data_IF_224150439825
#
_entry.id   IF_224150439825
#
_cell.length_a   1.000
_cell.length_b   1.000
_cell.length_c   1.000
_cell.angle_alpha   90.00
_cell.angle_beta   90.00
_cell.angle_gamma   90.00
#
_symmetry.space_group_name_H-M   'P 1'
#
loop_
_entity.id
_entity.type
_entity.pdbx_description
1 polymer ?
#
# COMPACT_ATOMS: atom_id res chain seq x y z
N UNK A 1 -3.93 -24.43 7.67
CA UNK A 1 -4.80 -24.14 8.73
C UNK A 1 -5.05 -23.29 9.26
N UNK A 2 -6.12 -22.62 10.34
CA UNK A 2 -6.50 -21.15 10.78
C UNK A 2 -5.38 -20.33 11.11
N UNK A 3 -4.63 -21.31 12.07
CA UNK A 3 -3.45 -20.74 13.03
C UNK A 3 -2.40 -20.10 12.01
N UNK A 4 -1.89 -21.06 10.53
CA UNK A 4 -1.57 -20.80 9.68
C UNK A 4 -1.84 -19.59 8.57
N UNK A 5 -2.48 -19.66 8.76
CA UNK A 5 -3.49 -18.34 7.86
C UNK A 5 -3.35 -17.35 8.52
N UNK A 6 -3.46 -17.24 10.09
CA UNK A 6 -2.97 -15.85 10.99
C UNK A 6 -1.84 -15.84 11.34
N UNK A 7 -1.28 -16.18 10.73
CA UNK A 7 0.87 -16.58 10.73
C UNK A 7 1.23 -15.39 9.13
N UNK A 8 0.60 -16.01 8.21
CA UNK A 8 0.71 -15.36 6.70
C UNK A 8 0.42 -13.66 7.19
N UNK A 9 -0.54 -13.77 7.44
CA UNK A 9 -1.54 -12.41 7.10
C UNK A 9 -0.41 -11.35 8.36
N UNK A 10 0.11 -12.20 9.13
CA UNK A 10 0.96 -10.87 9.99
C UNK A 10 2.40 -10.48 9.45
N UNK A 11 2.40 -11.26 8.19
CA UNK A 11 3.69 -10.53 7.20
C UNK A 11 3.47 -9.96 6.26
N UNK A 12 1.93 -9.55 5.98
CA UNK A 12 1.47 -9.07 4.36
C UNK A 12 0.89 -8.04 5.36
N UNK A 13 0.91 -6.93 4.41
CA UNK A 13 0.74 -5.23 4.62
C UNK A 13 -0.35 -5.08 3.33
N UNK A 14 -1.37 -4.28 3.48
CA UNK A 14 -2.59 -4.27 2.01
C UNK A 14 -2.62 -2.63 2.23
N UNK A 15 -2.35 -1.90 1.18
CA UNK A 15 -2.77 -0.84 0.88
C UNK A 15 -4.26 -0.68 -0.13
N UNK A 16 -5.22 -0.48 0.53
CA UNK A 16 -5.84 -0.04 -0.63
C UNK A 16 -6.36 1.01 -2.06
N UNK A 17 -6.92 1.28 -2.91
CA UNK A 17 -6.89 2.17 -3.75
C UNK A 17 -7.78 2.57 -2.65
N UNK A 18 -8.95 2.60 -1.96
CA UNK A 18 -9.67 3.69 -1.22
C UNK A 18 -9.44 4.09 0.30
N UNK A 19 -7.89 3.83 0.22
CA UNK A 19 -7.18 3.91 1.47
C UNK A 19 -7.78 3.32 2.63
N UNK A 20 -8.69 2.78 2.86
CA UNK A 20 -9.94 1.81 4.01
C UNK A 20 -9.59 2.83 5.51
N UNK A 21 -9.40 4.03 5.42
CA UNK A 21 -9.17 5.26 6.79
C UNK A 21 -10.30 5.38 7.29
N UNK A 22 -10.54 5.26 8.82
CA UNK A 22 -11.64 5.89 9.62
C UNK A 22 -11.57 7.23 9.51
N UNK A 23 -12.24 7.79 8.80
CA UNK A 23 -12.05 9.18 8.19
C UNK A 23 -12.31 10.48 9.28
N UNK A 24 -13.03 10.33 10.88
CA UNK A 24 -13.42 11.09 11.54
C UNK A 24 -12.34 10.43 13.21
N UNK A 25 -11.39 9.53 12.68
CA UNK A 25 -10.14 9.48 13.56
C UNK A 25 -8.85 9.99 13.04
N UNK A 26 -7.99 10.30 14.02
CA UNK A 26 -6.70 10.85 13.74
C UNK A 26 -5.73 10.17 12.97
N UNK A 27 -4.73 10.81 12.06
CA UNK A 27 -3.93 10.01 11.38
C UNK A 27 -2.96 9.17 13.08
N UNK A 28 -2.04 8.84 13.76
CA UNK A 28 -2.02 8.16 14.27
C UNK A 28 -3.00 7.17 14.77
N UNK A 29 -4.08 7.10 14.86
CA UNK A 29 -5.34 6.32 15.45
C UNK A 29 -5.31 5.46 14.00
N UNK A 30 -5.58 5.99 13.21
CA UNK A 30 -5.57 5.06 11.56
C UNK A 30 -4.32 3.96 12.06
N UNK A 31 -3.18 4.73 11.93
CA UNK A 31 -2.26 3.60 11.65
C UNK A 31 -1.64 2.87 12.74
N UNK A 32 -2.51 3.19 14.48
CA UNK A 32 -2.55 2.25 15.28
C UNK A 32 -3.55 1.03 15.20
N UNK A 33 -4.45 1.37 14.00
CA UNK A 33 -5.19 0.18 14.14
C UNK A 33 -4.75 -0.80 13.50
N UNK A 34 -3.62 -0.97 12.95
CA UNK A 34 -3.04 -2.18 12.44
C UNK A 34 -2.99 -3.13 13.59
N UNK A 35 -2.79 -2.80 14.69
CA UNK A 35 -2.47 -3.43 15.95
C UNK A 35 -3.71 -4.16 16.45
N UNK A 36 -4.85 -3.88 16.05
CA UNK A 36 -6.27 -4.26 16.93
C UNK A 36 -6.18 -6.04 16.78
N UNK A 37 -5.79 -7.01 15.81
CA UNK A 37 -5.36 -8.17 15.68
C UNK A 37 -4.89 -8.55 16.72
N UNK A 38 -4.24 -7.59 17.31
CA UNK A 38 -3.06 -8.32 18.25
C UNK A 38 -3.11 -7.83 20.17
N UNK A 39 -4.05 -7.29 19.96
CA UNK A 39 -4.91 -6.86 21.48
C UNK A 39 -5.57 -7.86 22.04
N UNK A 40 -5.53 -7.70 22.88
CA UNK A 40 -6.70 -8.02 23.93
C UNK A 40 -7.88 -7.25 23.71
N UNK A 41 -9.39 -7.96 23.81
CA UNK A 41 -10.64 -6.85 23.62
C UNK A 41 -10.85 -5.88 24.43
N UNK A 42 -10.48 -5.50 25.78
CA UNK A 42 -10.45 -4.62 26.41
C UNK A 42 -9.88 -3.41 26.03
N UNK A 43 -8.27 -3.59 25.73
CA UNK A 43 -7.23 -2.69 25.93
C UNK A 43 -7.66 -1.89 23.92
N UNK A 44 -8.22 -2.84 23.54
CA UNK A 44 -8.39 -2.53 21.66
C UNK A 44 -10.07 -1.78 21.39
N UNK A 45 -10.78 -1.63 22.51
CA UNK A 45 -12.02 -1.13 22.68
C UNK A 45 -11.94 -0.20 22.81
N UNK A 46 -11.24 0.55 23.78
CA UNK A 46 -10.76 1.45 24.61
C UNK A 46 -9.59 2.45 23.72
N UNK A 47 -8.82 1.90 23.20
CA UNK A 47 -7.99 2.56 22.47
C UNK A 47 -6.97 2.40 22.93
N UNK A 48 -6.34 1.83 24.02
CA UNK A 48 -5.25 1.16 24.83
C UNK A 48 -3.94 0.98 23.96
N UNK A 49 -3.63 1.69 23.09
CA UNK A 49 -2.27 0.69 22.31
C UNK A 49 -1.16 1.00 23.72
N UNK A 50 -0.57 1.70 24.17
CA UNK A 50 0.51 1.52 24.75
C UNK A 50 1.57 2.31 24.16
N UNK A 51 2.37 2.98 25.06
CA UNK A 51 3.50 4.12 24.53
C UNK A 51 4.12 3.60 23.56
N UNK A 52 4.87 2.14 23.22
CA UNK A 52 5.76 2.04 22.56
C UNK A 52 5.00 1.92 21.42
N UNK A 53 3.63 1.37 20.71
CA UNK A 53 2.91 1.24 19.81
C UNK A 53 2.83 2.70 19.07
N UNK A 54 2.60 3.60 19.92
CA UNK A 54 1.88 5.06 19.54
C UNK A 54 3.32 5.84 19.39
N UNK A 55 4.76 5.48 20.11
CA UNK A 55 5.94 5.61 19.75
C UNK A 55 6.10 5.60 17.84
N UNK A 56 6.12 4.17 17.24
CA UNK A 56 6.16 3.69 16.61
C UNK A 56 5.47 4.23 15.18
N UNK A 57 3.90 4.23 15.63
CA UNK A 57 3.39 4.75 14.55
C UNK A 57 3.36 6.33 14.29
N UNK A 58 4.03 7.12 15.46
CA UNK A 58 4.77 8.40 15.07
C UNK A 58 5.98 8.51 13.72
N UNK A 59 6.64 7.31 14.35
CA UNK A 59 7.72 7.33 13.16
C UNK A 59 7.62 6.99 11.68
N UNK A 60 6.31 5.78 11.62
CA UNK A 60 6.27 5.77 10.58
C UNK A 60 5.45 7.27 10.00
N UNK A 61 4.79 7.81 10.68
CA UNK A 61 4.24 9.09 10.20
C UNK A 61 5.33 10.31 10.13
N UNK A 62 6.40 10.46 10.39
CA UNK A 62 7.43 11.05 10.36
C UNK A 62 8.26 10.47 8.83
N UNK A 63 8.11 9.05 8.71
CA UNK A 63 8.85 8.70 7.62
C UNK A 63 7.81 8.42 6.53
N UNK A 64 6.41 8.96 6.34
CA UNK A 64 5.82 9.40 5.15
C UNK A 64 5.71 10.71 4.97
N UNK A 65 6.04 11.63 5.81
CA UNK A 65 6.62 13.27 5.93
C UNK A 65 5.31 13.84 6.43
N UNK A 66 4.43 13.35 7.05
CA UNK A 66 3.09 13.08 8.25
C UNK A 66 3.51 13.39 9.72
N UNK A 67 4.28 14.40 10.41
CA UNK A 67 4.99 14.08 11.81
C UNK A 67 3.54 15.24 12.13
N UNK A 68 3.65 16.21 11.71
CA UNK A 68 2.70 17.85 12.15
C UNK A 68 1.57 17.14 11.96
N UNK A 69 1.21 16.02 11.45
CA UNK A 69 -0.74 16.33 11.20
C UNK A 69 -0.84 14.57 11.94
N UNK A 70 0.08 14.23 13.03
CA UNK A 70 -0.38 12.71 13.29
C UNK A 70 -1.86 13.18 14.12
N UNK A 71 -2.37 14.21 14.65
CA UNK A 71 -3.22 14.58 15.48
C UNK A 71 -4.51 14.70 14.63
N UNK A 72 -3.96 15.31 13.47
CA UNK A 72 -5.26 15.42 12.58
C UNK A 72 -5.74 14.38 12.10
N UNK A 73 -7.83 14.80 12.21
CA UNK A 73 -8.14 13.54 11.70
C UNK A 73 -8.40 13.58 9.80
N UNK A 74 -8.51 12.12 9.91
CA UNK A 74 -8.26 11.54 8.30
C UNK A 74 -8.98 12.71 7.31
N UNK A 75 -10.12 12.76 7.27
CA UNK A 75 -11.29 13.80 6.67
C UNK A 75 -10.72 15.74 6.63
N UNK A 76 -9.96 15.28 6.71
CA UNK A 76 -9.23 16.74 6.90
C UNK A 76 -7.94 16.80 5.64
N UNK A 77 -7.48 15.83 5.00
CA UNK A 77 -5.96 15.10 4.32
C UNK A 77 -6.41 14.92 3.16
N UNK A 78 -6.03 15.87 2.09
CA UNK A 78 -5.52 15.55 0.81
C UNK A 78 -5.31 13.66 0.57
N UNK A 79 -6.09 13.36 -0.62
CA UNK A 79 -5.69 11.94 -1.43
C UNK A 79 -4.44 11.41 -1.26
N UNK A 80 -3.48 12.32 -1.31
CA UNK A 80 -2.20 12.18 -1.37
C UNK A 80 -1.46 11.85 0.13
N UNK A 81 -2.35 12.33 1.19
CA UNK A 81 -1.69 12.25 2.85
C UNK A 81 -2.69 11.11 3.10
N UNK A 82 -3.48 10.92 2.54
CA UNK A 82 -4.47 9.72 2.69
C UNK A 82 -4.09 8.49 3.06
N UNK A 83 -3.12 8.62 1.57
CA UNK A 83 -2.43 7.47 1.01
C UNK A 83 -0.71 7.13 1.73
N UNK A 84 -0.54 8.02 2.33
CA UNK A 84 0.68 8.31 3.22
C UNK A 84 0.48 7.75 4.27
N UNK A 85 -0.73 8.34 5.03
CA UNK A 85 -1.46 7.36 6.42
C UNK A 85 -1.86 5.88 6.02
N UNK A 86 -2.01 5.72 5.03
CA UNK A 86 -2.49 3.83 4.62
C UNK A 86 -1.14 3.19 4.52
N UNK A 87 -0.34 3.91 4.07
CA UNK A 87 1.41 3.40 3.80
C UNK A 87 1.63 3.32 5.40
N UNK A 88 1.89 3.62 6.09
CA UNK A 88 2.14 4.18 7.46
C UNK A 88 1.72 3.01 8.53
N UNK A 89 0.18 2.91 7.89
CA UNK A 89 -0.68 1.43 8.49
C UNK A 89 -0.36 0.56 8.23
N UNK A 90 0.32 0.40 7.21
CA UNK A 90 0.44 -1.00 5.97
C UNK A 90 1.90 -1.52 7.01
N UNK A 91 2.97 -0.73 7.08
CA UNK A 91 4.17 -0.81 7.30
C UNK A 91 4.19 -1.13 9.08
N UNK A 92 3.06 -0.76 9.85
CA UNK A 92 3.01 -0.59 11.25
C UNK A 92 3.34 -2.37 12.07
N UNK A 93 2.98 -3.30 11.43
CA UNK A 93 3.16 -4.61 11.53
C UNK A 93 4.61 -5.47 11.03
N UNK A 94 5.74 -4.72 10.65
CA UNK A 94 6.34 -4.92 9.99
C UNK A 94 6.64 -5.56 8.76
N UNK A 95 5.53 -5.74 7.58
CA UNK A 95 5.33 -7.11 6.82
C UNK A 95 6.36 -7.22 5.91
N UNK A 96 6.85 -8.36 5.47
CA UNK A 96 7.46 -8.89 4.24
C UNK A 96 7.07 -8.73 3.08
N UNK A 97 6.13 -8.44 3.31
CA UNK A 97 4.86 -8.26 1.39
C UNK A 97 4.19 -7.41 2.15
N UNK A 98 4.17 -6.51 0.74
CA UNK A 98 3.37 -5.13 0.75
C UNK A 98 2.27 -5.17 -0.27
N UNK A 99 1.11 -5.64 -0.02
CA UNK A 99 0.78 -5.88 -1.34
C UNK A 99 -0.50 -4.20 -1.30
N UNK A 100 -0.02 -3.78 -2.67
CA UNK A 100 -0.65 -2.46 -3.21
C UNK A 100 -1.91 -2.81 -4.42
N UNK A 101 -3.02 -1.77 -4.32
CA UNK A 101 -3.60 -2.18 -4.97
C UNK A 101 -4.20 -0.51 -5.78
N UNK A 102 -4.12 -0.45 -6.63
CA UNK A 102 -3.54 0.63 -7.31
C UNK A 102 -3.43 1.78 -6.55
N UNK A 103 -2.08 2.21 -6.04
CA UNK A 103 -1.49 2.97 -5.24
C UNK A 103 -1.91 4.32 -5.59
N UNK A 104 -1.42 5.01 -6.90
CA UNK A 104 -1.61 6.03 -7.28
C UNK A 104 -2.76 6.51 -8.22
N UNK A 105 -3.75 5.32 -8.31
CA UNK A 105 -4.66 5.33 -9.44
C UNK A 105 -5.77 6.66 -9.13
N UNK A 106 -6.33 7.34 -7.59
CA UNK A 106 -7.36 8.12 -7.38
C UNK A 106 -6.60 9.31 -6.99
N UNK A 107 -5.12 9.53 -7.51
CA UNK A 107 -4.15 10.59 -7.07
C UNK A 107 -4.49 11.85 -8.27
N UNK A 108 -3.35 12.55 -8.23
CA UNK A 108 -3.36 13.84 -9.72
C UNK A 108 -1.41 12.63 -10.01
N UNK A 109 -1.08 13.12 -11.08
CA UNK A 109 0.15 12.67 -11.59
C UNK A 109 1.54 12.60 -10.64
N UNK A 110 1.56 14.05 -10.19
CA UNK A 110 2.51 13.82 -9.43
C UNK A 110 2.74 13.21 -8.05
N UNK A 111 1.30 13.80 -7.59
CA UNK A 111 1.69 12.80 -6.27
C UNK A 111 0.97 11.57 -6.30
N UNK A 112 1.10 10.58 -7.56
CA UNK A 112 0.91 9.21 -7.87
C UNK A 112 2.31 9.32 -7.67
N UNK A 113 2.84 9.38 -8.61
CA UNK A 113 4.67 9.30 -8.38
C UNK A 113 5.51 9.12 -7.29
N UNK A 114 5.18 10.67 -6.62
CA UNK A 114 6.00 10.35 -5.28
C UNK A 114 5.07 9.31 -4.38
N UNK A 115 3.83 8.86 -4.60
CA UNK A 115 3.60 7.86 -3.48
C UNK A 115 4.29 6.69 -4.22
N UNK A 116 4.66 6.29 -5.45
CA UNK A 116 5.73 4.86 -5.85
C UNK A 116 7.16 5.22 -5.53
N UNK A 117 7.58 6.43 -5.69
CA UNK A 117 8.90 6.47 -5.14
C UNK A 117 8.89 6.17 -3.91
N UNK A 118 8.24 6.72 -2.54
CA UNK A 118 7.49 6.41 -1.72
C UNK A 118 7.67 5.20 -0.85
N UNK A 119 7.12 4.40 -2.38
CA UNK A 119 6.90 2.67 -2.16
C UNK A 119 8.47 2.12 -2.28
N UNK A 120 8.62 2.86 -3.43
CA UNK A 120 10.82 2.31 -3.44
C UNK A 120 11.38 2.27 -2.65
N UNK A 121 11.58 3.44 -1.96
CA UNK A 121 12.63 3.98 -0.97
C UNK A 121 11.92 3.04 0.20
N UNK A 122 10.77 2.93 0.43
CA UNK A 122 10.45 1.64 1.90
C UNK A 122 10.93 0.26 1.29
N UNK A 123 10.70 -0.14 0.01
CA UNK A 123 11.44 -1.61 -0.80
C UNK A 123 12.93 -1.60 -0.46
N UNK A 124 13.31 -0.69 -0.89
CA UNK A 124 14.92 -0.24 -0.89
C UNK A 124 15.48 -0.27 0.75
N UNK A 125 15.12 0.38 1.79
CA UNK A 125 15.18 0.45 2.66
C UNK A 125 15.11 -0.79 3.91
N UNK A 126 14.00 -1.11 3.85
CA UNK A 126 13.35 -2.09 4.91
C UNK A 126 13.48 -3.27 4.08
N UNK A 127 13.71 -3.88 2.94
CA UNK A 127 13.84 -5.31 2.29
C UNK A 127 12.26 -5.96 2.40
N UNK A 128 11.28 -4.77 1.96
CA UNK A 128 9.98 -5.51 1.89
C UNK A 128 10.16 -6.08 0.47
N UNK A 129 8.87 -6.93 0.28
CA UNK A 129 8.60 -6.92 -1.33
C UNK A 129 7.46 -6.35 -1.79
N UNK A 130 7.55 -5.63 -2.64
CA UNK A 130 5.96 -5.11 -2.97
C UNK A 130 5.20 -5.55 -4.05
N UNK A 131 3.87 -5.81 -4.23
CA UNK A 131 3.27 -6.13 -5.15
C UNK A 131 1.99 -5.75 -5.43
N UNK A 132 2.44 -4.66 -6.68
CA UNK A 132 1.67 -3.59 -6.88
C UNK A 132 0.62 -4.11 -8.04
N UNK A 133 -0.67 -4.28 -7.55
CA UNK A 133 -1.54 -3.86 -9.09
C UNK A 133 -1.26 -2.74 -9.89
N UNK A 134 -1.49 -2.34 -11.17
CA UNK A 134 -1.46 -1.29 -11.67
C UNK A 134 -1.96 -1.28 -13.17
N UNK A 135 -3.04 -0.42 -13.50
CA UNK A 135 -3.26 -0.44 -14.95
C UNK A 135 -2.80 0.73 -15.88
N UNK A 136 -1.63 1.57 -15.30
CA UNK A 136 -0.83 2.59 -15.84
C UNK A 136 0.23 1.84 -15.92
N UNK A 137 0.83 1.42 -17.46
CA UNK A 137 2.26 0.88 -18.34
C UNK A 137 2.97 1.43 -17.81
N UNK A 138 3.37 2.78 -17.68
CA UNK A 138 4.60 4.20 -18.04
C UNK A 138 4.93 3.70 -16.54
N UNK A 139 3.78 4.11 -15.25
CA UNK A 139 4.58 3.91 -13.52
C UNK A 139 4.74 2.54 -13.35
N UNK A 140 4.24 0.90 -14.08
CA UNK A 140 4.67 -0.21 -14.05
C UNK A 140 5.94 -0.11 -14.73
N UNK A 141 6.11 -0.01 -15.75
CA UNK A 141 7.99 0.17 -16.52
C UNK A 141 8.78 1.06 -15.45
N UNK A 142 8.70 1.74 -15.58
CA UNK A 142 9.39 2.55 -14.43
C UNK A 142 9.93 2.17 -12.81
N UNK A 143 8.65 1.98 -11.92
CA UNK A 143 9.00 1.38 -10.81
C UNK A 143 8.97 -0.15 -10.21
N UNK A 144 8.56 -0.92 -10.86
CA UNK A 144 8.94 -2.49 -10.93
C UNK A 144 10.20 -2.77 -11.27
N UNK A 145 10.50 -3.88 -10.84
CA UNK A 145 11.86 -4.77 -11.31
C UNK A 145 11.42 -6.07 -11.48
N UNK A 146 10.07 -6.19 -11.92
CA UNK A 146 9.39 -7.52 -12.42
C UNK A 146 7.60 -7.05 -12.65
N UNK A 147 7.53 -7.62 -14.22
CA UNK A 147 5.98 -7.45 -14.46
C UNK A 147 5.52 -8.44 -14.50
N UNK A 148 4.25 -8.56 -14.05
CA UNK A 148 3.04 -9.97 -14.66
C UNK A 148 2.23 -9.18 -15.32
N UNK A 149 2.56 -9.40 -16.82
CA UNK A 149 1.34 -9.23 -17.37
C UNK A 149 -0.12 -10.40 -17.81
N UNK A 150 -0.93 -9.57 -17.31
CA UNK A 150 -2.63 -10.89 -17.40
C UNK A 150 -3.36 -10.53 -18.13
N UNK A 151 -4.33 -11.41 -18.91
CA UNK A 151 -4.99 -11.41 -20.23
C UNK A 151 -5.36 -12.59 -19.76
N UNK A 152 -6.83 -12.49 -19.77
CA UNK A 152 -8.03 -13.62 -19.85
C UNK A 152 -8.07 -14.51 -18.42
N UNK A 153 -7.47 -14.13 -17.19
CA UNK A 153 -7.17 -14.71 -16.14
C UNK A 153 -6.15 -15.68 -16.86
N UNK A 154 -4.72 -15.30 -17.34
CA UNK A 154 -3.86 -16.40 -18.08
C UNK A 154 -2.72 -15.16 -17.75
N UNK A 155 -1.30 -15.92 -17.22
CA UNK A 155 -0.17 -15.31 -17.51
C UNK A 155 -0.13 -15.00 -18.64
N UNK A 156 0.02 -14.10 -19.30
CA UNK A 156 1.01 -13.51 -20.60
C UNK A 156 2.32 -12.95 -20.92
N UNK A 157 2.57 -12.59 -19.54
CA UNK A 157 4.20 -12.01 -19.57
C UNK A 157 4.42 -12.10 -18.53
N UNK A 158 5.94 -12.39 -17.99
CA UNK A 158 6.59 -12.71 -16.71
C UNK A 158 8.04 -12.27 -16.98
N UNK A 159 8.44 -11.17 -16.69
CA UNK A 159 9.70 -10.89 -16.24
C UNK A 159 9.50 -8.89 -16.66
N UNK A 160 11.40 -8.93 -16.91
CA UNK A 160 11.66 -7.42 -16.22
C UNK A 160 11.33 -6.46 -17.19
N UNK A 161 10.55 -5.36 -17.18
CA UNK A 161 9.99 -4.57 -18.08
C UNK A 161 11.48 -3.85 -19.39
N UNK A 162 12.45 -4.27 -19.33
CA UNK A 162 13.05 -4.64 -20.60
C UNK A 162 12.74 -5.01 -21.37
N UNK A 163 12.27 -6.53 -21.44
CA UNK A 163 11.76 -7.43 -22.15
C UNK A 163 10.68 -7.08 -22.49
N UNK A 164 9.50 -6.35 -22.39
CA UNK A 164 8.30 -6.06 -22.52
C UNK A 164 8.40 -5.18 -23.44
N UNK A 165 8.11 -5.97 -24.99
CA UNK A 165 8.21 -5.80 -26.28
C UNK A 165 6.47 -4.99 -26.44
N UNK A 166 6.27 -3.96 -27.37
CA UNK A 166 4.89 -3.78 -28.08
C UNK A 166 4.08 -4.34 -28.56
N UNK A 167 4.41 -5.65 -28.78
CA UNK A 167 3.51 -6.93 -28.85
C UNK A 167 2.96 -7.63 -28.15
N UNK A 168 3.72 -7.68 -26.41
CA UNK A 168 3.35 -8.15 -25.43
C UNK A 168 2.24 -7.11 -24.98
N UNK A 169 2.82 -5.79 -24.94
CA UNK A 169 1.56 -5.01 -24.21
C UNK A 169 0.16 -4.92 -25.19
N UNK A 170 0.33 -4.58 -26.19
CA UNK A 170 -0.63 -5.06 -27.17
C UNK A 170 -1.50 -6.12 -27.02
N UNK A 171 -0.94 -7.19 -26.74
CA UNK A 171 -1.94 -8.45 -25.91
C UNK A 171 -2.28 -7.99 -24.85
N UNK A 172 -1.92 -7.83 -23.68
CA UNK A 172 -2.15 -7.38 -22.36
C UNK A 172 -3.04 -6.78 -22.88
N UNK A 173 -3.42 -5.20 -23.10
CA UNK A 173 -4.29 -4.34 -22.99
C UNK A 173 -5.42 -4.36 -24.30
N UNK A 174 -5.12 -4.31 -25.52
CA UNK A 174 -5.85 -4.78 -26.84
C UNK A 174 -7.02 -5.36 -26.65
N UNK A 175 -7.09 -6.76 -25.91
CA UNK A 175 -7.71 -7.41 -25.78
C UNK A 175 -9.04 -7.03 -24.85
N UNK A 176 -8.77 -5.72 -23.78
CA UNK A 176 -9.25 -5.09 -22.83
C UNK A 176 -10.69 -4.68 -23.52
N UNK A 177 -10.47 -3.99 -24.81
CA UNK A 177 -11.08 -2.74 -25.44
C UNK A 177 -12.04 -3.64 -26.09
N UNK A 178 -11.77 -4.75 -26.69
CA UNK A 178 -12.61 -5.65 -28.00
C UNK A 178 -14.40 -6.37 -26.91
N UNK A 179 -14.92 -5.26 -27.02
CA UNK A 179 -16.03 -5.73 -26.65
C UNK A 179 -17.28 -5.13 -27.30
N UNK A 180 -18.18 -5.17 -28.71
CA UNK A 180 -18.95 -4.49 -29.79
C UNK A 180 -20.20 -3.84 -28.44
#
# INVERSE_FOLDING_TARGET
TKREQKQIRLFIGTIYQDFCLVENSTCLDNVLTACLPDMALFPAVFGLYGHERRQEALKLLDRVGLSEKAEEPVKALSGGQKQRVAIARALMRHPKLLLADEPAASLDPVTGHQILELLKEIQKTEGVTVLMNSHNLELSLEFSDRIIGLTDGSVAFDGTPDQLDEAMIRLIYEKEGANP
#
